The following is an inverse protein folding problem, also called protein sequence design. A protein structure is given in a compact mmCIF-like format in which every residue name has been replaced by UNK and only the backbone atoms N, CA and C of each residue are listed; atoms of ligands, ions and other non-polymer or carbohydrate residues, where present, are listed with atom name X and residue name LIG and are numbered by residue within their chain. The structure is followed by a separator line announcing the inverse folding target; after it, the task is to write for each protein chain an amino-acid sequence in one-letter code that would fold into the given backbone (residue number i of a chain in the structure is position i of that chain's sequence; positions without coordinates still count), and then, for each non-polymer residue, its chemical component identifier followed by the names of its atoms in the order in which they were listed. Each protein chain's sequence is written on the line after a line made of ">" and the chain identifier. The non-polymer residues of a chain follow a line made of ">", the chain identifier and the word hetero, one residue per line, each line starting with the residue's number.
data_IF_217302762183
#
_entry.id   IF_217302762183
#
_cell.length_a   1.000
_cell.length_b   1.000
_cell.length_c   1.000
_cell.angle_alpha   90.00
_cell.angle_beta   90.00
_cell.angle_gamma   90.00
#
_symmetry.space_group_name_H-M   'P 1'
#
loop_
_entity.id
_entity.type
_entity.pdbx_description
1 polymer ?
#
# COMPACT_ATOMS: atom_id res chain seq x y z
N UNK A 1 19.80 -19.84 -24.86
CA UNK A 1 20.69 -20.69 -24.83
C UNK A 1 21.81 -20.60 -23.78
N UNK A 2 21.33 -19.89 -22.42
CA UNK A 2 22.14 -20.55 -21.31
C UNK A 2 21.06 -21.31 -20.48
N UNK A 3 21.33 -22.50 -20.18
CA UNK A 3 20.39 -23.82 -19.71
C UNK A 3 21.17 -23.43 -18.39
N UNK A 4 21.24 -22.55 -17.95
CA UNK A 4 21.98 -22.49 -16.13
C UNK A 4 20.63 -22.79 -15.09
N UNK A 5 21.02 -23.28 -14.20
CA UNK A 5 19.88 -23.07 -13.39
C UNK A 5 20.35 -22.17 -11.64
N UNK A 6 19.26 -21.30 -11.10
CA UNK A 6 19.32 -20.63 -10.08
C UNK A 6 20.14 -21.06 -8.86
N UNK A 7 21.53 -20.68 -9.10
CA UNK A 7 22.28 -20.70 -7.82
C UNK A 7 21.85 -19.98 -6.63
N UNK A 8 21.43 -20.78 -5.70
CA UNK A 8 20.79 -19.95 -4.06
C UNK A 8 21.72 -19.53 -3.36
N UNK A 9 22.05 -18.38 -2.35
CA UNK A 9 22.91 -18.24 -1.26
C UNK A 9 22.47 -19.36 -0.18
N UNK A 10 23.59 -19.88 0.60
CA UNK A 10 22.96 -20.29 2.18
C UNK A 10 22.73 -19.40 2.98
N UNK A 11 21.60 -19.40 3.29
CA UNK A 11 20.96 -18.14 4.30
C UNK A 11 21.56 -18.57 5.76
N UNK A 12 22.09 -20.19 5.95
CA UNK A 12 22.46 -20.03 7.54
C UNK A 12 24.36 -19.76 7.38
N UNK A 13 25.02 -19.99 6.08
CA UNK A 13 26.05 -19.71 6.03
C UNK A 13 26.67 -18.43 5.62
N UNK A 14 26.35 -18.02 4.88
CA UNK A 14 26.77 -15.83 5.02
C UNK A 14 26.48 -15.28 6.12
N UNK A 15 25.22 -15.64 7.12
CA UNK A 15 25.35 -14.98 8.00
C UNK A 15 26.51 -15.00 9.19
N UNK A 16 26.65 -16.53 9.15
CA UNK A 16 27.98 -17.07 10.19
C UNK A 16 28.99 -16.54 9.42
N UNK A 17 29.58 -16.31 8.59
CA UNK A 17 31.11 -15.93 8.25
C UNK A 17 30.66 -14.37 8.23
N UNK A 18 30.02 -13.48 8.47
CA UNK A 18 29.88 -12.15 7.89
C UNK A 18 29.93 -11.72 9.72
N UNK A 19 29.17 -12.67 10.86
CA UNK A 19 29.39 -12.35 12.04
C UNK A 19 30.45 -12.87 12.64
N UNK A 20 31.26 -13.69 11.50
CA UNK A 20 33.07 -14.02 11.86
C UNK A 20 33.79 -13.14 11.44
N UNK A 21 33.42 -11.59 10.86
CA UNK A 21 34.28 -10.79 10.02
C UNK A 21 34.55 -10.35 8.76
N UNK A 22 33.50 -11.92 7.93
CA UNK A 22 34.34 -11.91 7.12
C UNK A 22 33.82 -10.83 5.89
N UNK A 23 34.89 -10.19 4.57
CA UNK A 23 34.31 -9.11 4.31
C UNK A 23 34.56 -9.13 3.18
N UNK A 24 35.02 -10.40 2.37
CA UNK A 24 34.84 -10.88 0.88
C UNK A 24 34.62 -12.32 0.66
N UNK A 25 34.62 -12.61 -0.50
CA UNK A 25 34.02 -13.52 -1.02
C UNK A 25 34.98 -14.50 -0.99
N UNK A 26 36.42 -13.99 -0.93
CA UNK A 26 37.29 -15.27 -0.69
C UNK A 26 37.07 -16.65 0.44
N UNK A 27 36.22 -15.78 1.68
CA UNK A 27 35.89 -16.78 2.76
C UNK A 27 35.51 -18.40 1.84
N UNK A 28 34.86 -18.01 0.52
CA UNK A 28 33.72 -18.87 0.26
C UNK A 28 34.76 -19.89 -0.05
N UNK A 29 36.06 -19.43 -1.07
CA UNK A 29 36.78 -20.48 -1.28
C UNK A 29 38.00 -20.83 -0.28
N UNK A 30 38.26 -19.84 0.61
CA UNK A 30 38.98 -20.97 1.84
C UNK A 30 37.80 -21.86 3.02
N UNK A 31 36.91 -21.70 2.42
CA UNK A 31 36.03 -22.85 3.50
C UNK A 31 35.87 -23.84 2.03
N UNK A 32 35.72 -23.84 1.24
CA UNK A 32 35.63 -24.76 0.17
C UNK A 32 37.07 -25.53 -0.27
N UNK A 33 38.02 -25.00 -0.08
CA UNK A 33 39.36 -25.74 -0.10
C UNK A 33 39.60 -26.43 1.33
N UNK A 34 39.48 -25.83 2.46
CA UNK A 34 39.52 -26.74 3.97
C UNK A 34 38.40 -27.80 3.84
N UNK A 35 37.34 -27.60 3.32
CA UNK A 35 36.23 -28.87 3.14
C UNK A 35 36.52 -30.00 2.32
N UNK A 36 37.22 -29.30 0.92
CA UNK A 36 38.11 -30.41 0.26
C UNK A 36 39.19 -31.04 0.65
N UNK A 37 40.35 -30.71 1.41
CA UNK A 37 41.41 -31.02 2.29
C UNK A 37 40.77 -31.78 3.36
N UNK A 38 39.81 -31.87 3.78
CA UNK A 38 39.19 -32.87 4.74
C UNK A 38 38.63 -33.99 4.32
N UNK A 39 38.36 -33.69 3.42
CA UNK A 39 37.74 -34.88 2.45
C UNK A 39 38.27 -35.93 2.02
N UNK A 40 39.53 -35.29 1.57
CA UNK A 40 40.68 -35.85 0.73
C UNK A 40 41.93 -36.40 1.94
N UNK A 41 41.95 -35.59 2.97
CA UNK A 41 43.11 -36.49 3.69
C UNK A 41 42.39 -36.61 5.33
N UNK A 42 41.46 -36.40 5.68
CA UNK A 42 40.79 -37.63 7.07
C UNK A 42 39.02 -38.18 6.90
N UNK A 43 38.60 -38.50 5.57
CA UNK A 43 37.90 -38.93 5.59
C UNK A 43 36.87 -39.54 7.13
N UNK A 44 37.71 -40.41 7.95
CA UNK A 44 37.58 -41.41 9.11
C UNK A 44 37.49 -40.03 10.17
N UNK A 45 37.25 -39.20 10.17
CA UNK A 45 37.48 -38.32 11.24
C UNK A 45 35.71 -37.81 10.91
N UNK A 46 35.32 -37.63 9.85
CA UNK A 46 33.69 -37.09 9.78
C UNK A 46 32.88 -38.74 9.99
N UNK A 47 33.62 -40.15 10.18
CA UNK A 47 32.93 -41.12 10.04
C UNK A 47 32.43 -41.54 11.73
N UNK A 48 32.99 -40.75 12.46
CA UNK A 48 32.91 -40.84 14.35
C UNK A 48 32.16 -39.90 14.89
N UNK A 49 31.98 -38.77 13.42
CA UNK A 49 30.88 -37.93 14.04
C UNK A 49 29.11 -38.38 14.57
N UNK A 50 28.66 -38.39 15.63
CA UNK A 50 27.61 -38.61 16.22
C UNK A 50 26.36 -38.19 15.30
N UNK A 51 25.38 -38.46 15.04
CA UNK A 51 24.75 -37.55 14.34
C UNK A 51 23.76 -36.67 15.21
N UNK A 52 23.71 -36.73 16.39
CA UNK A 52 23.07 -36.08 17.32
C UNK A 52 23.87 -34.64 17.60
N UNK A 53 25.63 -34.89 17.31
CA UNK A 53 26.41 -33.80 17.67
C UNK A 53 26.47 -32.75 16.00
N UNK A 54 25.53 -33.64 15.07
CA UNK A 54 25.38 -32.86 13.61
C UNK A 54 24.25 -31.78 13.70
N UNK A 55 23.41 -32.25 14.47
CA UNK A 55 21.40 -31.84 14.89
C UNK A 55 22.01 -31.15 16.19
N UNK A 56 22.74 -31.17 16.54
CA UNK A 56 22.87 -29.89 17.60
C UNK A 56 23.43 -28.97 17.01
N UNK A 57 24.97 -28.74 15.91
CA UNK A 57 25.03 -27.82 15.76
C UNK A 57 24.25 -26.92 14.70
N UNK A 58 23.04 -27.63 13.84
CA UNK A 58 21.96 -27.22 13.14
C UNK A 58 21.34 -26.48 13.58
N UNK A 59 20.56 -26.77 14.92
CA UNK A 59 20.04 -26.43 15.99
C UNK A 59 20.42 -24.88 16.77
N UNK A 60 21.65 -24.77 16.99
CA UNK A 60 22.38 -23.79 17.20
C UNK A 60 22.62 -22.66 16.23
N UNK A 61 22.86 -23.40 15.11
CA UNK A 61 22.92 -22.69 14.03
C UNK A 61 20.84 -21.99 13.87
N UNK A 62 20.07 -22.44 13.89
CA UNK A 62 19.17 -22.34 13.98
C UNK A 62 18.60 -21.23 14.61
N UNK A 63 18.64 -21.54 15.99
CA UNK A 63 18.52 -20.80 17.25
C UNK A 63 19.35 -19.10 17.45
N UNK A 64 20.33 -18.83 16.47
CA UNK A 64 21.04 -17.63 16.09
C UNK A 64 20.43 -17.14 15.26
N UNK A 65 19.64 -17.48 14.55
CA UNK A 65 19.25 -16.96 13.23
C UNK A 65 17.74 -16.12 13.93
N UNK A 66 16.73 -16.58 14.74
CA UNK A 66 15.74 -16.26 15.37
C UNK A 66 15.59 -14.60 16.50
N UNK A 67 15.44 -13.95 15.47
CA UNK A 67 15.33 -12.45 16.14
C UNK A 67 14.35 -11.99 16.95
N UNK A 68 14.00 -12.42 18.14
CA UNK A 68 12.75 -12.02 18.85
C UNK A 68 12.99 -10.59 18.71
N UNK A 69 13.90 -9.55 19.22
CA UNK A 69 13.72 -8.32 18.96
C UNK A 69 13.14 -7.81 18.12
N UNK A 70 12.98 -8.54 16.47
CA UNK A 70 12.43 -7.56 15.56
C UNK A 70 11.24 -8.46 15.55
N UNK A 71 10.90 -9.55 16.20
CA UNK A 71 9.45 -9.90 16.33
C UNK A 71 8.52 -9.38 17.27
N UNK A 72 9.20 -8.87 17.94
CA UNK A 72 8.21 -8.00 19.47
C UNK A 72 8.14 -6.38 19.07
N UNK A 73 9.15 -5.91 17.58
CA UNK A 73 8.95 -5.04 17.25
C UNK A 73 7.80 -4.88 16.88
N UNK A 74 7.80 -5.76 15.61
CA UNK A 74 6.27 -6.15 14.76
C UNK A 74 5.15 -6.13 15.09
N UNK A 75 5.30 -6.79 16.60
CA UNK A 75 3.90 -6.51 17.10
C UNK A 75 3.71 -5.68 17.84
N UNK A 76 4.23 -4.45 17.97
CA UNK A 76 4.52 -3.35 18.62
C UNK A 76 3.85 -1.96 17.61
N UNK A 77 4.24 -2.59 16.47
CA UNK A 77 4.38 -1.33 15.68
C UNK A 77 3.08 -2.00 14.16
N UNK A 78 3.30 -3.37 14.09
CA UNK A 78 2.17 -3.66 13.07
C UNK A 78 1.59 -4.75 13.57
N UNK A 79 0.46 -4.82 14.15
CA UNK A 79 -0.34 -6.12 14.47
C UNK A 79 -0.97 -6.89 13.33
N UNK A 80 -1.05 -6.07 12.49
CA UNK A 80 -1.56 -7.10 11.40
C UNK A 80 -0.44 -7.53 10.80
N UNK A 81 0.77 -7.48 10.50
CA UNK A 81 1.58 -8.02 10.12
C UNK A 81 2.50 -8.91 10.93
N UNK A 82 2.29 -8.87 12.37
CA UNK A 82 2.57 -9.75 13.44
C UNK A 82 1.69 -11.02 13.40
N UNK A 83 0.57 -10.98 13.29
CA UNK A 83 -0.46 -12.07 12.97
C UNK A 83 -0.18 -12.82 11.76
N UNK A 84 -0.36 -12.01 10.19
CA UNK A 84 0.26 -12.40 8.82
C UNK A 84 1.93 -13.57 9.32
N UNK A 85 2.70 -12.74 10.01
CA UNK A 85 3.96 -13.92 9.67
C UNK A 85 3.44 -14.92 11.29
N UNK A 86 3.07 -14.99 12.48
CA UNK A 86 2.39 -15.75 13.07
C UNK A 86 1.74 -17.28 12.34
N UNK A 87 0.57 -16.63 11.58
CA UNK A 87 -0.07 -17.77 10.98
C UNK A 87 0.93 -18.21 9.56
N UNK A 88 2.16 -17.30 9.03
CA UNK A 88 2.87 -18.74 8.27
C UNK A 88 3.81 -19.18 9.13
N UNK A 89 3.99 -19.03 10.44
CA UNK A 89 5.23 -19.32 11.25
C UNK A 89 4.27 -21.41 11.45
N UNK A 90 2.93 -20.94 12.21
CA UNK A 90 1.91 -21.78 13.02
C UNK A 90 1.76 -22.98 11.51
N UNK A 91 2.10 -22.25 10.28
CA UNK A 91 1.21 -22.97 9.18
C UNK A 91 2.26 -24.03 8.83
N UNK A 92 3.86 -23.28 8.89
CA UNK A 92 5.11 -24.11 8.71
C UNK A 92 5.11 -25.01 9.35
N UNK A 93 5.05 -25.04 11.18
CA UNK A 93 5.27 -26.10 11.66
C UNK A 93 4.39 -26.92 12.02
N UNK A 94 2.80 -26.65 11.88
CA UNK A 94 1.74 -27.73 11.64
C UNK A 94 1.48 -28.46 11.03
N UNK A 95 1.45 -27.84 9.00
CA UNK A 95 1.26 -28.61 7.66
C UNK A 95 2.42 -29.04 7.24
N UNK A 96 3.66 -28.22 7.42
CA UNK A 96 4.91 -28.38 6.74
C UNK A 96 5.57 -27.27 6.35
N UNK A 97 6.33 -27.41 5.30
CA UNK A 97 6.84 -26.20 4.60
C UNK A 97 6.60 -25.76 3.43
N UNK A 98 6.04 -26.49 2.60
CA UNK A 98 5.25 -26.17 1.23
C UNK A 98 4.10 -25.83 1.82
N UNK A 99 2.86 -26.62 2.62
CA UNK A 99 1.23 -26.07 2.94
C UNK A 99 1.50 -24.51 3.21
N UNK A 100 2.85 -24.26 4.43
CA UNK A 100 3.08 -22.89 5.15
C UNK A 100 3.01 -22.25 4.28
N UNK A 101 4.19 -22.01 3.48
CA UNK A 101 4.24 -20.90 2.62
C UNK A 101 3.02 -20.72 1.47
N UNK A 102 2.31 -21.55 1.38
CA UNK A 102 1.13 -21.64 0.43
C UNK A 102 0.05 -20.51 1.25
N UNK A 103 0.24 -20.87 2.51
CA UNK A 103 -1.37 -20.16 3.36
C UNK A 103 -0.47 -18.95 3.53
N UNK A 104 0.64 -18.18 4.06
CA UNK A 104 1.79 -17.03 3.68
C UNK A 104 1.55 -16.57 2.63
N UNK A 105 2.00 -17.24 1.70
CA UNK A 105 1.22 -15.97 0.28
C UNK A 105 0.05 -15.89 0.24
N UNK A 106 -1.04 -16.94 0.30
CA UNK A 106 -2.70 -16.78 0.12
C UNK A 106 -2.64 -15.34 1.29
N UNK A 107 -2.63 -15.70 2.22
CA UNK A 107 -2.97 -14.80 3.53
C UNK A 107 -2.61 -13.23 2.80
N UNK A 108 -1.17 -13.16 2.97
CA UNK A 108 -0.39 -11.92 2.45
C UNK A 108 -0.84 -11.19 1.06
N UNK A 109 -1.30 -11.87 0.09
CA UNK A 109 -2.25 -11.89 -1.38
C UNK A 109 -3.64 -10.95 -0.45
N UNK A 110 -4.22 -11.44 0.39
CA UNK A 110 -5.38 -11.09 0.50
C UNK A 110 -5.39 -9.82 1.64
N UNK A 111 -5.03 -9.45 2.07
CA UNK A 111 -4.31 -8.81 2.99
C UNK A 111 -4.02 -7.85 2.08
N UNK A 112 -2.83 -7.79 1.22
CA UNK A 112 -2.87 -6.47 0.29
C UNK A 112 -4.21 -6.44 -0.44
N UNK A 113 -4.79 -7.15 -1.11
CA UNK A 113 -6.05 -6.94 -1.46
C UNK A 113 -7.11 -6.04 -0.89
N UNK A 114 -6.91 -6.34 0.61
CA UNK A 114 -7.97 -5.77 1.81
C UNK A 114 -7.48 -4.42 1.70
N UNK A 115 -6.55 -4.21 1.88
CA UNK A 115 -5.63 -2.48 1.56
C UNK A 115 -6.14 -1.95 0.51
N UNK A 116 -6.26 -2.20 -0.82
CA UNK A 116 -6.22 -1.77 -2.00
C UNK A 116 -8.03 -1.25 -2.22
N UNK A 117 -8.64 -2.41 -1.44
CA UNK A 117 -10.17 -2.36 -1.22
C UNK A 117 -10.57 -1.24 -0.47
N UNK A 118 -10.13 -1.08 0.66
CA UNK A 118 -10.19 0.20 1.86
C UNK A 118 -8.93 1.36 1.93
N UNK A 119 -8.96 1.99 0.71
CA UNK A 119 -7.53 2.94 0.94
C UNK A 119 -8.55 4.12 1.70
N UNK A 120 -7.21 5.34 2.27
CA UNK A 120 -7.78 6.11 2.93
C UNK A 120 -8.66 7.44 2.46
N UNK A 121 -9.30 7.78 2.65
CA UNK A 121 -9.98 8.82 2.40
C UNK A 121 -10.43 10.24 2.92
N UNK A 122 -11.08 11.38 3.34
CA UNK A 122 -10.79 12.29 4.14
C UNK A 122 -11.38 13.64 3.25
N UNK A 123 -12.49 14.22 4.34
CA UNK A 123 -12.82 15.72 3.73
C UNK A 123 -11.86 16.61 4.08
N UNK A 124 -11.71 17.79 3.41
CA UNK A 124 -10.70 18.38 3.64
C UNK A 124 -11.20 19.81 3.59
N UNK A 125 -10.57 20.60 4.85
CA UNK A 125 -10.78 22.21 4.83
C UNK A 125 -9.40 22.93 4.96
N UNK A 126 -9.47 24.00 5.39
CA UNK A 126 -8.68 24.77 4.72
C UNK A 126 -7.76 25.52 6.14
N UNK A 127 -6.90 25.08 6.39
CA UNK A 127 -5.97 25.48 7.68
C UNK A 127 -5.15 26.43 7.17
N UNK A 128 -5.52 27.59 7.88
CA UNK A 128 -4.70 29.05 7.90
C UNK A 128 -3.24 29.04 8.09
N UNK A 129 -3.14 27.78 9.49
CA UNK A 129 -1.63 28.16 10.02
C UNK A 129 -0.53 27.07 8.54
N UNK A 130 -1.21 26.74 7.86
CA UNK A 130 -0.34 25.91 6.82
C UNK A 130 -0.25 26.51 5.28
N UNK A 131 -1.73 27.38 4.88
CA UNK A 131 -1.84 27.68 3.76
C UNK A 131 -2.25 26.70 2.71
N UNK A 132 -2.90 25.60 3.70
CA UNK A 132 -3.44 24.94 2.57
C UNK A 132 -4.66 23.74 2.97
N UNK A 133 -5.00 22.98 2.01
CA UNK A 133 -6.00 22.01 2.05
C UNK A 133 -5.60 20.87 3.09
N UNK A 134 -6.43 20.87 4.54
CA UNK A 134 -5.88 19.38 5.26
C UNK A 134 -7.02 18.44 5.94
N UNK A 135 -7.17 17.33 5.56
CA UNK A 135 -8.20 16.25 6.40
C UNK A 135 -8.20 17.09 7.92
N UNK A 136 -10.03 17.34 7.90
CA UNK A 136 -10.86 18.14 9.26
C UNK A 136 -10.26 16.58 10.30
N UNK A 137 -10.68 15.44 9.93
CA UNK A 137 -10.73 15.06 11.18
C UNK A 137 -8.90 14.64 11.66
N UNK A 138 -8.04 15.39 11.16
CA UNK A 138 -6.53 15.69 11.90
C UNK A 138 -6.22 16.57 12.73
N UNK A 139 -7.16 17.95 11.59
CA UNK A 139 -6.84 19.62 12.17
C UNK A 139 -8.74 19.92 12.14
N UNK A 140 -8.67 19.63 13.36
CA UNK A 140 -10.20 20.59 13.77
C UNK A 140 -10.06 21.18 13.37
N UNK A 141 -9.43 22.69 13.65
CA UNK A 141 -9.33 23.73 13.22
C UNK A 141 -9.41 24.58 11.56
N UNK A 142 -9.50 23.37 10.87
CA UNK A 142 -9.19 23.34 9.29
C UNK A 142 -10.76 24.48 9.09
N UNK A 143 -11.25 25.02 7.89
CA UNK A 143 -12.07 25.55 7.76
C UNK A 143 -12.91 25.25 6.91
N UNK A 144 -13.87 24.56 6.24
CA UNK A 144 -14.56 24.55 5.18
C UNK A 144 -15.77 26.05 4.78
N UNK A 145 -15.81 25.23 3.69
CA UNK A 145 -16.45 26.38 2.65
C UNK A 145 -17.81 26.28 2.74
N UNK A 146 -18.61 27.10 2.69
CA UNK A 146 -20.09 26.52 2.73
C UNK A 146 -20.59 25.87 1.40
N UNK A 147 -21.48 25.21 1.21
CA UNK A 147 -21.88 24.64 0.03
C UNK A 147 -20.92 23.46 -0.69
N UNK A 148 -19.35 23.67 -0.24
CA UNK A 148 -18.53 22.93 -1.09
C UNK A 148 -18.39 21.90 -0.24
N UNK A 149 -17.71 20.60 -0.57
CA UNK A 149 -17.00 19.26 -0.17
C UNK A 149 -16.13 19.15 -1.09
N UNK A 150 -14.71 19.10 -0.28
CA UNK A 150 -13.72 18.60 -0.98
C UNK A 150 -13.29 17.19 -0.33
N UNK A 151 -13.53 16.56 -1.39
CA UNK A 151 -13.19 15.25 -0.97
C UNK A 151 -11.65 14.61 -1.56
N UNK A 152 -10.94 13.96 -0.87
CA UNK A 152 -9.80 13.32 -0.76
C UNK A 152 -9.90 11.78 -0.99
N UNK A 153 -8.91 11.17 -2.10
CA UNK A 153 -9.19 9.43 -2.07
C UNK A 153 -7.86 9.36 -2.28
N UNK A 154 -7.48 8.63 -1.95
CA UNK A 154 -5.80 8.33 -1.26
C UNK A 154 -5.52 6.49 -2.50
N UNK A 155 -5.89 6.44 -3.38
CA UNK A 155 -5.72 5.46 -3.84
C UNK A 155 -6.43 6.01 -5.68
N UNK A 156 -6.08 4.53 -6.89
CA UNK A 156 -6.42 4.24 -7.76
C UNK A 156 -7.67 3.77 -7.46
N UNK A 157 -8.57 4.70 -8.62
CA UNK A 157 -10.21 3.33 -9.02
C UNK A 157 -10.42 2.86 -9.90
N UNK A 158 -11.03 1.49 -8.97
CA UNK A 158 -11.27 0.14 -9.96
C UNK A 158 -11.99 -0.54 -9.48
N UNK A 159 -12.74 -1.41 -10.24
CA UNK A 159 -13.74 -2.22 -9.95
C UNK A 159 -14.05 -2.84 -8.75
N UNK A 160 -12.79 -2.89 -7.69
CA UNK A 160 -13.06 -3.21 -6.12
C UNK A 160 -13.44 -2.20 -5.06
N UNK A 161 -12.80 -1.16 -5.63
CA UNK A 161 -13.43 0.43 -4.93
C UNK A 161 -14.08 1.52 -5.50
N UNK A 162 -14.62 1.43 -6.66
CA UNK A 162 -15.63 1.95 -6.66
C UNK A 162 -16.68 2.67 -6.08
N UNK A 163 -17.34 1.51 -5.99
CA UNK A 163 -18.58 1.89 -5.22
C UNK A 163 -18.59 2.24 -3.69
N UNK A 164 -16.81 1.87 -3.14
CA UNK A 164 -16.92 2.50 -1.67
C UNK A 164 -16.40 4.22 -1.66
N UNK A 165 -15.68 4.60 -3.01
CA UNK A 165 -15.87 5.89 -3.36
C UNK A 165 -17.13 6.64 -3.18
N UNK A 166 -17.75 5.98 -4.22
CA UNK A 166 -18.94 6.91 -4.00
C UNK A 166 -19.91 6.44 -3.16
N UNK A 167 -20.30 5.79 -1.99
CA UNK A 167 -20.33 5.51 -1.47
C UNK A 167 -19.93 6.77 0.23
N UNK A 168 -18.88 6.43 -0.07
CA UNK A 168 -17.92 7.81 0.72
C UNK A 168 -18.17 9.39 0.59
N UNK A 169 -18.41 9.40 -0.69
CA UNK A 169 -18.50 10.82 -1.79
C UNK A 169 -19.88 11.03 -0.94
N UNK A 170 -20.86 10.65 -0.96
CA UNK A 170 -22.65 10.85 -1.09
C UNK A 170 -22.16 11.01 1.02
N UNK A 171 -21.80 10.07 1.35
CA UNK A 171 -21.75 10.28 2.87
C UNK A 171 -21.14 11.69 3.32
N UNK A 172 -19.98 11.84 2.52
CA UNK A 172 -19.30 13.29 2.77
C UNK A 172 -20.48 14.70 2.61
N UNK A 173 -21.47 14.11 1.72
CA UNK A 173 -22.32 15.06 1.38
C UNK A 173 -23.34 15.37 2.51
N UNK A 174 -23.87 13.80 2.88
CA UNK A 174 -24.39 13.83 3.78
C UNK A 174 -24.57 14.68 5.22
N UNK A 175 -23.13 14.31 5.25
CA UNK A 175 -23.00 14.77 7.26
C UNK A 175 -22.18 16.20 6.55
N UNK A 176 -22.20 17.21 5.33
CA UNK A 176 -21.35 18.21 5.10
C UNK A 176 -22.49 19.42 6.39
N UNK A 177 -22.00 20.63 6.93
CA UNK A 177 -22.97 21.73 7.70
C UNK A 177 -24.09 22.35 7.18
N UNK A 178 -23.62 22.36 5.57
CA UNK A 178 -24.45 22.85 5.14
C UNK A 178 -25.07 22.54 3.92
N UNK A 179 -26.30 22.77 2.69
CA UNK A 179 -26.53 22.78 1.67
C UNK A 179 -25.13 22.39 0.76
N UNK A 180 -24.69 21.32 -0.09
CA UNK A 180 -23.94 21.10 -0.76
C UNK A 180 -24.39 21.28 -2.13
N UNK A 181 -23.28 22.13 -2.75
CA UNK A 181 -23.80 22.58 -4.83
C UNK A 181 -22.41 22.11 -4.93
N UNK A 182 -21.20 21.59 -4.45
CA UNK A 182 -20.43 21.19 -5.61
C UNK A 182 -19.52 20.20 -4.41
N UNK A 183 -19.02 19.39 -5.28
CA UNK A 183 -18.13 18.30 -4.75
C UNK A 183 -17.06 18.13 -5.92
N UNK A 184 -15.92 18.35 -4.83
CA UNK A 184 -14.28 18.53 -5.49
C UNK A 184 -14.03 17.68 -5.23
N UNK A 185 -13.32 16.53 -6.09
CA UNK A 185 -12.46 15.80 -5.56
C UNK A 185 -10.93 16.04 -5.84
N UNK A 186 -10.27 16.06 -5.12
CA UNK A 186 -9.02 16.08 -5.46
C UNK A 186 -8.33 14.93 -5.56
N UNK A 187 -8.10 14.82 -6.45
CA UNK A 187 -7.48 13.46 -7.88
C UNK A 187 -6.15 13.59 -8.05
N UNK A 188 -5.14 14.19 -7.05
CA UNK A 188 -4.19 13.93 -7.40
C UNK A 188 -3.72 12.37 -7.00
N UNK A 189 -3.52 12.21 -5.86
CA UNK A 189 -3.59 10.27 -5.81
C UNK A 189 -4.18 9.36 -6.49
N UNK A 190 -5.07 10.13 -7.62
CA UNK A 190 -6.08 8.52 -8.12
C UNK A 190 -5.00 8.77 -9.47
N UNK A 191 -4.35 7.61 -9.43
CA UNK A 191 -3.07 7.53 -10.64
C UNK A 191 -3.92 6.48 -11.53
N UNK A 192 -5.09 6.29 -11.73
CA UNK A 192 -5.50 5.21 -12.37
C UNK A 192 -7.26 5.19 -12.09
N UNK A 193 -8.00 4.67 -13.37
CA UNK A 193 -9.61 4.29 -13.59
C UNK A 193 -9.74 3.29 -13.99
N UNK A 194 -10.09 2.06 -13.98
CA UNK A 194 -10.50 1.30 -15.07
C UNK A 194 -12.24 1.52 -15.36
N UNK A 195 -12.63 1.07 -16.49
CA UNK A 195 -14.11 1.19 -17.02
C UNK A 195 -14.95 0.76 -16.34
N UNK A 196 -14.91 -0.37 -15.15
CA UNK A 196 -15.75 -0.47 -14.14
C UNK A 196 -16.18 0.99 -13.36
N UNK A 197 -15.06 1.48 -12.97
CA UNK A 197 -14.91 2.80 -11.87
C UNK A 197 -15.55 3.69 -12.66
N UNK A 198 -14.99 3.67 -13.93
CA UNK A 198 -15.77 4.49 -15.04
C UNK A 198 -17.37 5.13 -14.51
N UNK A 199 -17.80 3.66 -15.05
CA UNK A 199 -19.42 3.34 -14.92
C UNK A 199 -19.96 4.41 -13.63
N UNK A 200 -19.09 3.66 -12.67
CA UNK A 200 -19.75 4.05 -10.83
C UNK A 200 -19.77 5.87 -11.16
N UNK A 201 -18.45 6.34 -11.61
CA UNK A 201 -18.42 7.97 -11.59
C UNK A 201 -19.50 8.56 -12.45
N UNK A 202 -19.81 8.22 -13.32
CA UNK A 202 -21.35 8.46 -14.35
C UNK A 202 -21.87 8.45 -13.49
N UNK A 203 -22.76 7.29 -12.85
CA UNK A 203 -23.37 7.36 -11.57
C UNK A 203 -23.72 7.86 -10.73
N UNK A 204 -22.72 8.54 -10.48
CA UNK A 204 -21.99 9.26 -8.98
C UNK A 204 -22.71 11.26 -9.80
N UNK A 205 -22.32 11.00 -10.76
CA UNK A 205 -21.91 12.19 -11.42
C UNK A 205 -23.96 12.44 -11.79
N UNK A 206 -24.57 11.71 -12.35
CA UNK A 206 -25.91 11.87 -12.69
C UNK A 206 -26.52 12.13 -11.18
N UNK A 207 -26.33 11.29 -9.80
CA UNK A 207 -26.78 11.18 -8.93
C UNK A 207 -27.05 12.77 -7.79
N UNK A 208 -25.61 13.16 -8.53
CA UNK A 208 -25.25 14.71 -7.64
C UNK A 208 -26.08 15.53 -8.41
N UNK A 209 -26.24 15.49 -9.94
CA UNK A 209 -26.69 16.24 -10.85
C UNK A 209 -28.25 16.75 -10.38
N UNK A 210 -28.87 15.09 -10.73
CA UNK A 210 -30.20 14.93 -9.83
C UNK A 210 -30.68 15.91 -8.93
N UNK A 211 -29.48 15.39 -7.73
CA UNK A 211 -29.86 16.50 -6.43
C UNK A 211 -29.56 17.53 -6.50
N UNK A 212 -29.14 18.55 -7.54
CA UNK A 212 -28.61 20.06 -7.80
C UNK A 212 -27.29 20.47 -7.56
N UNK A 213 -26.39 19.09 -7.38
CA UNK A 213 -24.81 19.41 -7.03
C UNK A 213 -24.02 19.18 -8.22
N UNK A 214 -22.60 19.61 -8.06
CA UNK A 214 -21.56 19.60 -9.73
C UNK A 214 -20.57 18.83 -8.91
N UNK A 215 -20.41 17.42 -9.75
CA UNK A 215 -18.86 17.32 -9.33
C UNK A 215 -17.78 17.48 -10.06
N UNK A 216 -17.01 17.68 -9.12
CA UNK A 216 -15.49 18.81 -10.12
C UNK A 216 -14.62 17.40 -9.56
N UNK A 217 -13.27 18.06 -10.48
CA UNK A 217 -11.99 17.18 -10.21
C UNK A 217 -11.15 18.41 -10.04
N UNK A 218 -9.74 18.06 -9.07
CA UNK A 218 -8.93 18.76 -8.67
C UNK A 218 -7.53 18.13 -8.98
N UNK A 219 -6.94 18.25 -9.61
CA UNK A 219 -5.16 17.95 -9.49
C UNK A 219 -5.11 16.76 -10.54
N UNK A 220 -6.26 16.34 -11.10
CA UNK A 220 -5.95 15.00 -11.95
C UNK A 220 -5.19 14.84 -12.69
N UNK A 221 -4.43 13.67 -13.07
CA UNK A 221 -3.39 13.58 -13.83
C UNK A 221 -3.80 13.40 -15.36
N UNK A 222 -2.77 14.05 -16.25
CA UNK A 222 -3.01 13.61 -17.48
C UNK A 222 -3.09 12.16 -18.24
N UNK A 223 -2.99 11.18 -17.63
CA UNK A 223 -2.58 9.65 -18.28
C UNK A 223 -4.42 8.82 -17.76
N UNK A 224 -4.95 9.97 -16.59
CA UNK A 224 -6.34 9.44 -15.82
C UNK A 224 -7.80 10.31 -16.90
N UNK A 225 -7.13 11.01 -17.02
CA UNK A 225 -7.87 12.14 -18.20
C UNK A 225 -7.66 11.71 -19.40
N UNK A 226 -6.69 11.31 -20.03
CA UNK A 226 -6.73 10.71 -21.36
C UNK A 226 -7.76 8.91 -21.47
N UNK A 227 -7.66 8.18 -20.62
CA UNK A 227 -8.56 7.37 -19.81
C UNK A 227 -9.86 7.42 -20.29
N UNK A 228 -9.92 8.48 -19.06
CA UNK A 228 -11.75 8.95 -19.36
C UNK A 228 -12.31 9.35 -20.52
N UNK A 229 -11.51 10.23 -21.30
CA UNK A 229 -11.52 10.96 -22.91
C UNK A 229 -11.53 9.24 -23.24
N UNK A 230 -11.03 8.28 -23.75
CA UNK A 230 -11.06 7.11 -24.24
C UNK A 230 -12.21 6.38 -23.55
N UNK A 231 -12.79 6.17 -22.66
CA UNK A 231 -14.21 5.62 -21.89
C UNK A 231 -15.60 6.85 -22.36
N UNK A 232 -15.01 7.80 -22.88
CA UNK A 232 -16.25 9.06 -23.50
C UNK A 232 -17.07 9.87 -22.13
N UNK A 233 -16.20 9.38 -21.00
CA UNK A 233 -16.68 9.92 -19.58
C UNK A 233 -16.37 11.60 -19.35
N UNK A 234 -15.18 11.96 -19.72
CA UNK A 234 -14.41 13.40 -20.04
C UNK A 234 -15.36 14.79 -20.79
N UNK A 235 -15.68 14.05 -21.18
CA UNK A 235 -16.40 15.21 -21.82
C UNK A 235 -18.09 15.08 -21.15
N UNK A 236 -18.69 13.92 -20.93
CA UNK A 236 -19.85 13.96 -19.94
C UNK A 236 -19.68 14.45 -18.76
N UNK A 237 -18.50 14.55 -18.22
CA UNK A 237 -18.39 15.28 -16.76
C UNK A 237 -18.00 16.65 -16.90
N UNK A 238 -18.22 17.31 -18.14
CA UNK A 238 -17.75 18.38 -18.61
C UNK A 238 -15.96 18.73 -18.59
N UNK A 239 -16.30 19.66 -19.32
CA UNK A 239 -14.17 19.94 -19.48
C UNK A 239 -13.69 20.78 -18.16
N UNK A 240 -15.09 22.06 -18.54
CA UNK A 240 -14.83 22.75 -16.67
C UNK A 240 -14.48 22.45 -15.63
N UNK A 241 -15.07 21.26 -15.24
CA UNK A 241 -15.31 20.77 -14.17
C UNK A 241 -13.92 20.12 -13.88
N UNK A 242 -13.03 20.15 -14.41
CA UNK A 242 -11.38 19.94 -14.41
C UNK A 242 -10.52 20.36 -14.16
N UNK A 243 -10.09 20.99 -12.72
CA UNK A 243 -9.43 22.31 -12.28
C UNK A 243 -7.75 21.50 -12.09
N UNK A 244 -6.75 22.92 -12.24
CA UNK A 244 -5.52 22.30 -12.51
C UNK A 244 -4.92 21.97 -11.07
N UNK A 245 -5.69 22.85 -9.89
CA UNK A 245 -5.51 22.94 -8.00
C UNK A 245 -6.27 23.16 -7.78
N UNK A 246 -6.33 22.70 -6.18
CA UNK A 246 -7.81 22.66 -5.42
C UNK A 246 -8.19 23.92 -5.06
N UNK A 247 -7.10 24.83 -5.12
CA UNK A 247 -7.17 26.48 -4.80
C UNK A 247 -7.86 27.15 -6.05
N UNK A 248 -7.97 26.46 -7.40
CA UNK A 248 -8.77 27.66 -8.48
C UNK A 248 -9.97 26.77 -8.70
N UNK A 249 -9.99 25.36 -8.35
CA UNK A 249 -11.55 24.76 -8.04
C UNK A 249 -12.62 25.88 -6.76
N UNK A 250 -11.48 26.35 -5.56
CA UNK A 250 -12.71 26.51 -4.91
C UNK A 250 -12.67 28.11 -5.30
N UNK A 251 -11.49 28.66 -5.41
CA UNK A 251 -11.77 30.07 -6.34
C UNK A 251 -12.87 30.74 -7.17
N UNK A 252 -13.37 29.35 -8.04
CA UNK A 252 -14.14 29.55 -8.97
C UNK A 252 -15.39 29.20 -8.40
N UNK A 253 -15.30 28.18 -7.15
CA UNK A 253 -16.93 27.97 -6.11
C UNK A 253 -17.13 29.63 -5.89
N UNK A 254 -16.13 30.24 -5.27
CA UNK A 254 -16.49 31.16 -4.60
C UNK A 254 -16.70 32.43 -5.43
N UNK A 255 -16.35 32.73 -6.76
CA UNK A 255 -16.48 33.39 -7.66
C UNK A 255 -17.94 33.54 -8.25
N UNK A 256 -18.35 32.24 -8.23
CA UNK A 256 -19.66 31.68 -9.15
C UNK A 256 -20.92 32.61 -7.72
N UNK A 257 -20.91 31.90 -6.47
CA UNK A 257 -21.90 31.81 -5.66
C UNK A 257 -21.58 33.49 -4.65
N UNK A 258 -20.45 34.10 -5.20
CA UNK A 258 -20.65 35.08 -4.06
C UNK A 258 -20.76 35.41 -2.58
N UNK A 259 -19.75 33.97 -2.47
CA UNK A 259 -19.39 33.80 -0.73
C UNK A 259 -18.26 34.40 -0.39
N UNK A 260 -17.76 34.86 0.25
CA UNK A 260 -16.80 35.26 1.00
C UNK A 260 -15.79 33.90 1.62
N UNK A 261 -14.10 34.09 0.81
CA UNK A 261 -13.28 32.80 1.37
C UNK A 261 -13.61 32.43 2.85
N UNK A 262 -13.04 30.92 3.11
CA UNK A 262 -12.41 30.89 4.43
C UNK A 262 -11.62 32.07 4.93
N UNK A 263 -12.25 32.69 5.55
CA UNK A 263 -11.62 33.58 6.37
C UNK A 263 -10.84 33.55 7.68
#
# INVERSE_FOLDING_TARGET
>A
LFSGFPVSSSMSRTPVAESAGAKTQVTGLVGALCVALLLLVAPGLLSHLPQAALGAVVVAACLSLVEIRSVLRLYRLRRDEFVLSLACFLGVVLLGVMPGIFIAVSLSLLAFIWRAWQPYSAVMGYVEALGSYHDISRHPEAKCVDGLVLFRWDAPLFFANAELFRRRVLRAVSHAPTPVRWVVVAAEPITDVDMTAAGVLAELDAALHEAGMDLCFAEMKGPVKDRLKCYGLFNRLGVENFFPTIEQAVEHYLSLHKIDGPA
#
